data_IF_964293435179
#
_entry.id   IF_964293435179
#
_cell.length_a   1.000
_cell.length_b   1.000
_cell.length_c   1.000
_cell.angle_alpha   90.00
_cell.angle_beta   90.00
_cell.angle_gamma   90.00
#
_symmetry.space_group_name_H-M   'P 1'
#
loop_
_entity.id
_entity.type
_entity.pdbx_description
1 polymer ?
#
# COMPACT_ATOMS: atom_id res chain seq x y z
N UNK A 1 -4.64 -12.09 8.61
CA UNK A 1 -5.77 -11.49 9.77
C UNK A 1 -4.77 -10.53 9.90
N UNK A 2 -5.94 -9.15 10.41
CA UNK A 2 -5.27 -7.61 11.42
C UNK A 2 -5.47 -7.53 12.44
N UNK A 3 -4.62 -7.24 13.01
CA UNK A 3 -4.94 -6.76 14.59
C UNK A 3 -5.03 -5.60 14.92
N UNK A 4 -5.41 -5.04 16.06
CA UNK A 4 -5.70 -3.59 16.14
C UNK A 4 -7.73 -3.76 16.39
N UNK A 5 -8.09 -2.59 16.78
CA UNK A 5 -9.51 -2.00 16.76
C UNK A 5 -9.70 -0.78 16.20
N UNK A 6 -10.84 -0.08 16.22
CA UNK A 6 -10.97 1.77 16.07
C UNK A 6 -10.65 2.39 16.80
N UNK A 7 -9.78 1.63 18.19
CA UNK A 7 -9.47 3.34 19.44
C UNK A 7 -7.88 3.35 19.14
N UNK A 8 -6.68 2.09 18.62
CA UNK A 8 -5.63 2.20 18.91
C UNK A 8 -5.10 2.96 17.56
N UNK A 9 -4.13 3.23 17.51
CA UNK A 9 -3.01 3.33 16.21
C UNK A 9 -2.90 2.33 15.33
N UNK A 10 -3.27 0.98 15.26
CA UNK A 10 -3.36 0.05 14.23
C UNK A 10 -5.23 0.21 13.73
N UNK A 11 -5.36 1.07 13.54
CA UNK A 11 -6.91 1.60 13.58
C UNK A 11 -7.85 0.39 12.74
N UNK A 12 -7.60 -1.04 12.65
CA UNK A 12 -8.52 -2.09 12.25
C UNK A 12 -9.93 -2.04 12.60
N UNK A 13 -11.24 -0.98 12.61
CA UNK A 13 -12.22 -1.06 13.23
C UNK A 13 -13.50 -1.88 12.38
N UNK A 14 -14.16 -2.25 13.80
CA UNK A 14 -15.20 -3.14 13.15
C UNK A 14 -16.55 -2.73 13.64
N UNK A 15 -17.71 -3.06 12.80
CA UNK A 15 -18.86 -2.47 13.75
C UNK A 15 -19.14 -2.91 15.02
N UNK A 16 -19.85 -1.58 15.53
CA UNK A 16 -20.25 -1.77 17.13
C UNK A 16 -21.37 -2.77 17.11
N UNK A 17 -22.32 -3.08 16.23
CA UNK A 17 -23.67 -3.71 16.19
C UNK A 17 -23.47 -4.87 15.15
N UNK A 18 -22.46 -4.88 14.57
CA UNK A 18 -22.18 -6.24 13.44
C UNK A 18 -20.87 -7.29 13.53
N UNK A 19 -20.85 -7.14 14.83
CA UNK A 19 -19.77 -8.61 14.89
C UNK A 19 -18.64 -7.82 14.83
N UNK A 20 -16.92 -8.56 15.02
CA UNK A 20 -15.55 -8.34 15.08
C UNK A 20 -15.26 -8.75 13.62
N UNK A 21 -15.82 -8.41 12.94
CA UNK A 21 -14.89 -8.74 11.43
C UNK A 21 -14.60 -7.16 10.67
N UNK A 22 -13.16 -7.03 10.83
CA UNK A 22 -12.44 -5.57 10.13
C UNK A 22 -13.62 -5.00 8.90
N UNK A 23 -13.93 -3.81 9.11
CA UNK A 23 -14.62 -3.13 8.62
C UNK A 23 -14.41 -1.71 7.39
N UNK A 24 -13.19 -1.42 9.13
CA UNK A 24 -12.10 -0.02 8.34
C UNK A 24 -10.83 -0.09 9.06
N UNK A 25 -10.09 0.23 7.75
CA UNK A 25 -8.61 0.27 8.47
C UNK A 25 -7.84 1.74 7.18
N UNK A 26 -6.68 1.64 7.74
CA UNK A 26 -5.61 2.38 6.81
C UNK A 26 -5.73 2.47 5.44
N UNK A 27 -6.12 3.11 4.57
CA UNK A 27 -5.76 3.03 3.21
C UNK A 27 -4.80 3.48 2.28
N UNK A 28 -3.71 3.81 3.31
CA UNK A 28 -2.33 3.74 3.01
C UNK A 28 -1.40 4.20 4.68
N UNK A 29 -0.51 3.91 4.67
CA UNK A 29 0.62 3.75 5.54
C UNK A 29 1.69 4.15 4.69
N UNK A 30 2.67 5.85 5.28
CA UNK A 30 3.56 5.92 4.45
C UNK A 30 4.60 6.74 5.47
N UNK A 31 5.63 6.30 5.43
CA UNK A 31 6.96 7.38 6.38
C UNK A 31 7.55 8.03 4.72
N UNK A 32 8.15 9.32 5.09
CA UNK A 32 8.60 10.18 4.37
C UNK A 32 10.72 10.07 5.23
N UNK A 33 11.05 10.12 4.71
CA UNK A 33 12.39 11.00 4.78
C UNK A 33 13.19 12.12 3.99
N UNK A 34 12.95 13.41 4.45
CA UNK A 34 13.04 14.49 4.11
C UNK A 34 14.66 14.71 3.69
N UNK A 35 15.38 14.07 4.77
CA UNK A 35 16.67 13.90 4.52
C UNK A 35 17.51 13.19 3.19
N UNK A 36 16.61 11.89 3.18
CA UNK A 36 17.02 11.49 2.02
C UNK A 36 15.46 10.43 1.02
N UNK A 37 15.10 11.24 0.64
CA UNK A 37 13.83 10.74 -0.53
C UNK A 37 14.26 9.12 -0.67
N UNK A 38 15.19 8.18 -0.84
CA UNK A 38 15.47 6.91 -1.84
C UNK A 38 14.79 5.70 0.00
N UNK A 39 14.99 6.68 0.82
CA UNK A 39 14.69 6.16 2.27
C UNK A 39 12.91 5.78 2.64
N UNK A 40 12.30 6.51 1.49
CA UNK A 40 10.73 6.95 1.77
C UNK A 40 9.88 4.94 1.33
N UNK A 41 8.96 4.95 2.24
CA UNK A 41 8.43 3.94 2.49
C UNK A 41 6.54 4.17 2.58
N UNK A 42 6.03 3.22 1.92
CA UNK A 42 4.57 3.31 1.40
C UNK A 42 3.55 1.96 1.91
N UNK A 43 2.85 1.64 1.90
CA UNK A 43 1.94 0.58 1.42
C UNK A 43 0.82 0.95 1.38
N UNK A 44 -0.60 -0.23 0.46
CA UNK A 44 -1.68 0.44 0.46
C UNK A 44 -2.52 -1.41 0.75
N UNK A 45 -3.84 -1.00 1.18
CA UNK A 45 -4.65 -2.76 1.62
C UNK A 45 -4.65 -3.60 0.69
N UNK A 46 -4.43 -3.43 -0.46
CA UNK A 46 -4.54 -4.74 -1.56
C UNK A 46 -3.60 -3.99 -2.29
N UNK A 47 -3.46 -3.73 -3.37
CA UNK A 47 -2.50 -3.22 -4.14
C UNK A 47 -3.30 -2.42 -5.46
N UNK A 48 -1.97 -1.88 -6.52
CA UNK A 48 -2.39 -0.78 -6.87
C UNK A 48 -3.08 -0.87 -8.54
N UNK A 49 -3.60 -2.05 -8.43
CA UNK A 49 -4.43 -2.39 -9.44
C UNK A 49 -6.39 -3.18 -8.93
N UNK A 50 -7.38 -2.25 -9.41
CA UNK A 50 -8.64 -1.61 -9.36
C UNK A 50 -9.30 -3.63 -10.18
N UNK A 51 -8.75 -4.07 -11.16
CA UNK A 51 -8.90 -5.11 -12.14
C UNK A 51 -9.37 -6.55 -11.24
N UNK A 52 -9.85 -7.11 -10.69
CA UNK A 52 -9.91 -8.27 -10.37
C UNK A 52 -8.76 -9.48 -10.66
N UNK A 53 -8.50 -9.01 -11.48
CA UNK A 53 -7.68 -10.35 -12.68
C UNK A 53 -6.46 -9.92 -12.71
N UNK A 54 -5.86 -8.83 -12.08
CA UNK A 54 -4.71 -8.30 -12.22
C UNK A 54 -3.60 -8.67 -11.01
N UNK A 55 -2.37 -9.23 -11.86
CA UNK A 55 -1.58 -9.67 -10.35
C UNK A 55 -0.87 -8.66 -9.19
N UNK A 56 -1.51 -7.35 -9.63
CA UNK A 56 -1.53 -6.23 -8.77
C UNK A 56 -2.86 -5.77 -8.11
N UNK A 57 -4.07 -6.66 -8.15
CA UNK A 57 -4.77 -6.27 -7.44
C UNK A 57 -4.91 -6.46 -6.18
N UNK A 58 -4.63 -7.14 -5.53
CA UNK A 58 -3.90 -7.84 -3.63
C UNK A 58 -2.73 -8.03 -3.49
N UNK A 59 -1.49 -7.52 -4.16
CA UNK A 59 0.00 -8.09 -4.26
C UNK A 59 0.50 -7.62 -2.51
N UNK A 60 0.19 -6.76 -2.24
CA UNK A 60 0.36 -5.82 -0.99
C UNK A 60 -0.07 -6.31 0.22
N UNK A 61 -1.61 -7.04 0.09
CA UNK A 61 -2.04 -7.39 0.91
C UNK A 61 -1.78 -8.10 2.51
N UNK A 62 -0.48 -9.23 2.06
CA UNK A 62 0.22 -9.96 3.36
C UNK A 62 0.87 -8.86 3.85
N UNK A 63 1.93 -8.02 3.04
CA UNK A 63 3.01 -6.85 3.80
C UNK A 63 1.78 -6.34 4.63
N UNK A 64 1.22 -5.37 3.78
CA UNK A 64 0.35 -4.30 4.78
C UNK A 64 -0.50 -5.09 6.03
N UNK A 65 -1.40 -6.44 6.22
CA UNK A 65 -1.78 -7.26 7.43
C UNK A 65 -0.42 -7.11 8.07
N UNK A 66 0.70 -7.34 8.22
CA UNK A 66 1.51 -7.34 9.16
C UNK A 66 2.65 -6.14 9.54
N UNK A 67 1.91 -4.39 8.98
CA UNK A 67 2.83 -3.30 9.23
C UNK A 67 4.02 -3.23 8.47
N UNK A 68 4.30 -3.97 7.48
CA UNK A 68 5.01 -4.25 6.72
C UNK A 68 5.35 -3.13 5.78
N UNK A 69 6.09 -2.60 5.17
CA UNK A 69 6.01 -1.63 3.94
C UNK A 69 6.96 -1.95 2.92
N UNK A 70 6.32 -1.25 1.50
CA UNK A 70 7.32 -1.35 0.09
C UNK A 70 7.67 -0.30 0.26
N UNK A 71 9.13 0.00 -0.71
CA UNK A 71 9.82 1.60 -0.89
C UNK A 71 9.46 2.10 -1.94
N UNK A 72 8.98 3.92 -1.48
CA UNK A 72 8.27 4.69 -2.22
C UNK A 72 9.67 4.93 -2.79
N UNK A 73 10.19 4.53 -4.14
CA UNK A 73 10.97 4.42 -5.33
C UNK A 73 11.24 6.47 -5.74
N UNK A 74 12.03 6.83 -5.77
CA UNK A 74 12.23 8.89 -5.56
C UNK A 74 13.37 8.59 -7.08
N UNK A 75 14.27 7.73 -7.04
CA UNK A 75 15.35 8.01 -8.09
C UNK A 75 15.11 7.55 -9.42
N UNK A 76 15.18 8.20 -10.67
CA UNK A 76 14.83 7.58 -11.57
C UNK A 76 15.53 6.90 -11.86
N UNK A 77 16.84 6.60 -11.93
CA UNK A 77 17.41 5.66 -11.90
C UNK A 77 17.39 4.20 -12.05
N UNK A 78 16.90 4.14 -10.73
CA UNK A 78 16.38 2.95 -9.87
C UNK A 78 15.02 2.68 -10.56
N UNK A 79 14.21 4.10 -10.49
CA UNK A 79 12.51 3.45 -11.10
C UNK A 79 12.69 2.86 -12.51
N UNK A 80 13.71 3.34 -13.33
CA UNK A 80 13.82 2.58 -15.08
C UNK A 80 14.50 0.97 -15.12
N UNK A 81 15.24 0.88 -14.23
CA UNK A 81 15.61 -0.16 -13.86
C UNK A 81 14.85 -1.03 -13.63
N UNK A 82 14.15 -1.37 -12.98
CA UNK A 82 13.02 -2.25 -11.80
C UNK A 82 11.82 -2.18 -12.55
N UNK A 83 11.02 -1.36 -13.76
CA UNK A 83 10.00 -1.03 -14.16
C UNK A 83 10.04 -2.67 -14.60
N UNK A 84 8.38 -2.82 -13.91
CA UNK A 84 7.71 -4.28 -14.53
C UNK A 84 7.41 -3.95 -15.96
N UNK A 85 6.76 -2.61 -16.35
CA UNK A 85 6.35 -2.26 -17.91
C UNK A 85 6.23 -0.91 -18.22
N UNK A 86 6.60 -0.51 -19.63
CA UNK A 86 6.98 1.30 -19.69
C UNK A 86 5.74 1.22 -20.99
N UNK A 87 5.23 2.43 -21.10
CA UNK A 87 4.24 2.75 -22.22
C UNK A 87 5.17 4.27 -22.07
N UNK A 88 5.16 4.78 -23.77
CA UNK A 88 5.60 5.75 -24.88
C UNK A 88 3.98 6.50 -24.74
N UNK A 89 3.98 7.44 -24.01
CA UNK A 89 2.17 8.13 -24.90
C UNK A 89 3.29 9.37 -25.69
N UNK A 90 2.34 9.22 -27.31
CA UNK A 90 2.67 10.09 -28.20
C UNK A 90 1.75 11.20 -28.14
N UNK A 91 1.59 12.08 -28.81
CA UNK A 91 0.78 13.13 -28.80
C UNK A 91 0.02 12.46 -30.42
N UNK A 92 -1.45 12.79 -30.33
CA UNK A 92 -2.85 12.10 -31.36
C UNK A 92 -2.77 12.95 -32.72
#
# INVERSE_FOLDING_TARGET
ETDGDGDVPWASGHSAFGGFLVKTGPVNRYIHDPSNWSNGRWIVPLGSSGHPGSPHFSDQQEMWAKVETIPQLWDWDEIATTAETTQHLLPG
#
